data_IF_038714646317
#
_entry.id   IF_038714646317
#
_cell.length_a   1.000
_cell.length_b   1.000
_cell.length_c   1.000
_cell.angle_alpha   90.00
_cell.angle_beta   90.00
_cell.angle_gamma   90.00
#
_symmetry.space_group_name_H-M   'P 1'
#
loop_
_entity.id
_entity.type
_entity.pdbx_description
1 polymer ?
#
# COMPACT_ATOMS: atom_id res chain seq x y z
N UNK A 1 -12.43 -4.80 42.19
CA UNK A 1 -13.02 -4.73 40.67
C UNK A 1 -13.34 -3.36 39.93
N UNK A 2 -13.77 -2.28 40.81
CA UNK A 2 -13.13 -1.24 39.80
C UNK A 2 -11.83 -0.78 39.09
N UNK A 3 -10.98 -1.27 39.54
CA UNK A 3 -9.46 -0.84 39.04
C UNK A 3 -9.29 -1.93 37.44
N UNK A 4 -10.14 -3.18 37.77
CA UNK A 4 -9.91 -3.87 36.95
C UNK A 4 -10.63 -3.34 35.68
N UNK A 5 -11.62 -3.00 35.89
CA UNK A 5 -12.56 -2.39 34.50
C UNK A 5 -11.94 -1.25 34.00
N UNK A 6 -11.34 -0.29 34.88
CA UNK A 6 -10.47 0.50 34.50
C UNK A 6 -9.54 0.67 33.33
N UNK A 7 -8.59 -0.39 33.68
CA UNK A 7 -7.82 -0.89 33.28
C UNK A 7 -8.17 -1.54 31.52
N UNK A 8 -9.29 -2.10 31.54
CA UNK A 8 -10.02 -2.99 30.22
C UNK A 8 -10.50 -1.71 29.40
N UNK A 9 -10.62 -0.90 30.06
CA UNK A 9 -11.47 0.49 29.67
C UNK A 9 -10.67 0.89 28.93
N UNK A 10 -9.09 1.33 29.66
CA UNK A 10 -8.02 2.19 28.55
C UNK A 10 -7.39 0.98 27.56
N UNK A 11 -6.82 -0.48 27.81
CA UNK A 11 -6.87 -1.10 26.87
C UNK A 11 -8.08 -1.19 25.31
N UNK A 12 -9.70 -1.14 25.70
CA UNK A 12 -9.98 -0.90 24.90
C UNK A 12 -9.92 0.66 24.43
N UNK A 13 -9.94 1.56 24.39
CA UNK A 13 -9.72 2.83 24.08
C UNK A 13 -7.92 2.94 23.00
N UNK A 14 -6.93 2.17 23.89
CA UNK A 14 -5.73 2.33 22.73
C UNK A 14 -5.87 1.14 21.48
N UNK A 15 -7.04 0.35 22.13
CA UNK A 15 -7.52 -0.67 20.74
C UNK A 15 -8.00 0.30 19.18
N UNK A 16 -8.95 1.42 19.64
CA UNK A 16 -9.84 1.97 19.37
C UNK A 16 -9.39 2.77 18.35
N UNK A 17 -8.04 3.69 19.46
CA UNK A 17 -7.52 5.10 18.82
C UNK A 17 -5.97 5.03 17.88
N UNK A 18 -5.42 3.71 18.29
CA UNK A 18 -4.07 3.46 18.19
C UNK A 18 -3.71 3.02 16.61
N UNK A 19 -4.99 2.31 15.97
CA UNK A 19 -4.82 2.48 14.47
C UNK A 19 -5.42 4.27 13.85
N UNK A 20 -6.42 4.59 13.90
CA UNK A 20 -6.78 5.87 13.75
C UNK A 20 -5.22 7.13 14.21
N UNK A 21 -4.74 6.86 15.41
CA UNK A 21 -3.52 7.88 15.15
C UNK A 21 -2.44 7.57 14.03
N UNK A 22 -2.00 6.25 14.42
CA UNK A 22 -1.27 5.97 13.46
C UNK A 22 -1.42 6.21 11.86
N UNK A 23 -2.43 6.23 11.38
CA UNK A 23 -2.93 6.59 10.22
C UNK A 23 -2.50 7.95 10.58
N UNK A 24 -2.87 8.61 11.14
CA UNK A 24 -2.94 10.14 11.27
C UNK A 24 -2.00 10.56 10.98
N UNK A 25 -0.60 9.81 12.01
CA UNK A 25 1.19 10.17 11.93
C UNK A 25 1.61 9.82 10.77
N UNK A 26 1.25 8.86 9.76
CA UNK A 26 1.89 8.83 8.59
C UNK A 26 1.34 9.54 7.36
N UNK A 27 0.21 10.60 7.76
CA UNK A 27 -0.14 11.47 6.75
C UNK A 27 0.89 12.74 6.29
N UNK A 28 1.61 12.93 7.64
CA UNK A 28 2.38 14.53 7.77
C UNK A 28 3.65 13.66 6.98
N UNK A 29 3.79 14.50 6.32
CA UNK A 29 5.09 14.83 5.15
C UNK A 29 5.79 15.35 5.93
N UNK A 30 7.66 14.84 5.90
CA UNK A 30 8.48 16.02 6.45
C UNK A 30 9.74 15.50 5.39
N UNK A 31 10.48 17.10 5.32
CA UNK A 31 11.70 16.84 4.45
C UNK A 31 12.87 16.64 5.58
N UNK A 32 12.37 17.03 6.61
CA UNK A 32 13.73 16.78 7.62
C UNK A 32 13.70 15.26 7.79
N UNK A 33 15.31 14.46 7.56
CA UNK A 33 15.46 13.14 7.69
C UNK A 33 15.41 12.44 9.27
N UNK A 34 15.86 13.32 10.28
CA UNK A 34 15.71 13.30 11.65
C UNK A 34 13.92 13.23 12.11
N UNK A 35 13.05 14.08 11.98
CA UNK A 35 11.57 14.07 12.00
C UNK A 35 11.55 13.18 11.45
N UNK A 36 11.56 12.64 10.39
CA UNK A 36 11.17 11.68 9.45
C UNK A 36 11.37 10.09 10.04
N UNK A 37 12.43 9.85 10.48
CA UNK A 37 12.82 8.78 12.06
C UNK A 37 11.76 8.93 12.82
N UNK A 38 12.11 10.29 13.65
CA UNK A 38 11.28 10.04 14.93
C UNK A 38 9.63 9.72 14.72
N UNK A 39 8.61 10.21 13.68
CA UNK A 39 8.01 10.28 13.17
C UNK A 39 7.22 8.49 12.87
N UNK A 40 8.51 7.67 12.16
CA UNK A 40 8.45 6.47 11.62
C UNK A 40 8.41 5.52 13.34
N UNK A 41 9.12 5.89 14.28
CA UNK A 41 9.32 5.51 15.53
C UNK A 41 8.10 5.65 16.49
N UNK A 42 7.28 6.83 16.12
CA UNK A 42 6.43 7.02 17.14
C UNK A 42 4.89 6.07 16.42
N UNK A 43 5.01 5.85 14.41
CA UNK A 43 4.17 5.61 14.52
C UNK A 43 4.19 3.72 14.17
N UNK A 44 5.67 3.30 14.13
CA UNK A 44 5.53 1.46 14.43
C UNK A 44 4.96 1.26 15.63
N UNK A 45 5.39 2.52 16.94
CA UNK A 45 5.00 1.95 18.46
C UNK A 45 3.16 2.04 18.50
N UNK A 46 2.69 2.79 17.59
CA UNK A 46 1.40 2.93 17.77
C UNK A 46 0.66 1.50 16.57
N UNK A 47 1.25 1.53 15.68
CA UNK A 47 0.55 -0.17 14.97
C UNK A 47 1.17 -0.95 15.87
N UNK A 48 2.55 -1.48 16.67
CA UNK A 48 2.92 -2.58 17.37
C UNK A 48 1.83 -2.69 18.61
N UNK A 49 1.08 -1.66 19.05
CA UNK A 49 0.20 -1.61 20.26
C UNK A 49 -0.99 -2.58 19.77
N UNK A 50 -1.29 -1.30 18.65
CA UNK A 50 -2.76 -1.77 18.08
C UNK A 50 -3.14 -3.37 17.84
N UNK A 51 -2.36 -3.83 16.68
CA UNK A 51 -1.84 -5.37 16.55
C UNK A 51 -1.81 -6.39 17.83
N UNK A 52 -0.92 -5.87 18.53
CA UNK A 52 -0.72 -6.43 19.76
C UNK A 52 -2.19 -6.85 20.66
N UNK A 53 -2.83 -6.00 20.94
CA UNK A 53 -3.97 -5.77 22.02
C UNK A 53 -5.09 -6.23 21.03
N UNK A 54 -4.78 -5.92 19.41
CA UNK A 54 -6.42 -6.68 18.49
C UNK A 54 -5.94 -8.02 18.91
N UNK A 55 -4.84 -8.54 18.36
CA UNK A 55 -4.86 -10.24 18.71
C UNK A 55 -5.37 -10.44 19.98
N UNK A 56 -4.90 -10.03 21.22
CA UNK A 56 -5.54 -10.24 22.26
C UNK A 56 -6.65 -10.28 22.61
N UNK A 57 -7.19 -9.15 21.96
CA UNK A 57 -8.82 -9.46 22.24
C UNK A 57 -9.74 -9.97 21.12
N UNK A 58 -8.74 -10.34 19.79
CA UNK A 58 -9.55 -11.27 19.25
C UNK A 58 -9.45 -12.51 18.88
N UNK A 59 -8.17 -13.26 19.95
CA UNK A 59 -8.12 -14.87 19.85
C UNK A 59 -8.37 -15.24 21.55
N UNK A 60 -8.68 -14.79 22.04
CA UNK A 60 -9.38 -14.72 23.27
C UNK A 60 -10.83 -15.45 23.19
N UNK A 61 -11.52 -17.03 23.73
CA UNK A 61 -12.60 -17.17 23.65
C UNK A 61 -13.44 -16.69 24.63
N UNK A 62 -12.85 -15.55 25.80
CA UNK A 62 -13.81 -15.93 27.07
C UNK A 62 -14.22 -14.58 27.26
N UNK A 63 -13.89 -13.69 26.15
CA UNK A 63 -14.34 -11.88 26.06
C UNK A 63 -15.38 -11.96 25.36
N UNK A 64 -16.65 -10.60 25.72
CA UNK A 64 -17.70 -10.70 25.08
C UNK A 64 -17.25 -10.07 23.17
N UNK A 65 -18.04 -10.36 22.84
CA UNK A 65 -18.21 -10.58 21.04
C UNK A 65 -18.23 -8.81 20.46
N UNK A 66 -18.25 -7.60 21.50
CA UNK A 66 -17.96 -6.24 21.38
C UNK A 66 -16.19 -6.21 21.37
N UNK A 67 -15.42 -7.24 22.18
CA UNK A 67 -14.41 -7.04 22.45
C UNK A 67 -13.86 -7.57 21.08
N UNK A 68 -14.01 -9.00 21.00
CA UNK A 68 -13.40 -8.97 19.60
C UNK A 68 -13.85 -8.45 18.04
N UNK A 69 -14.66 -7.95 18.26
CA UNK A 69 -15.25 -6.58 16.97
C UNK A 69 -14.01 -5.49 16.95
N UNK A 70 -13.82 -5.01 18.66
CA UNK A 70 -12.49 -3.98 18.68
C UNK A 70 -11.32 -4.77 18.44
N UNK A 71 -11.15 -5.53 19.12
CA UNK A 71 -9.84 -6.52 18.29
C UNK A 71 -9.64 -6.61 16.58
N UNK A 72 -10.68 -6.79 16.48
CA UNK A 72 -10.56 -7.17 14.90
C UNK A 72 -10.28 -5.65 14.39
N UNK A 73 -10.90 -4.98 14.42
CA UNK A 73 -10.78 -3.27 13.77
C UNK A 73 -9.46 -3.00 14.61
N UNK A 74 -8.60 -2.83 15.57
CA UNK A 74 -7.42 -2.73 15.79
C UNK A 74 -6.80 -3.39 14.67
N UNK A 75 -6.78 -4.74 14.33
CA UNK A 75 -6.32 -5.40 13.38
C UNK A 75 -5.91 -4.94 12.03
N UNK A 76 -7.24 -4.59 11.74
CA UNK A 76 -7.89 -3.69 10.41
C UNK A 76 -6.84 -2.63 10.07
N UNK A 77 -7.39 -1.59 11.27
CA UNK A 77 -6.83 -0.57 11.09
C UNK A 77 -5.12 -0.48 11.14
N UNK A 78 -4.28 -1.40 12.23
CA UNK A 78 -2.95 -1.58 12.07
C UNK A 78 -2.24 -2.11 10.89
N UNK A 79 -3.06 -2.72 10.10
CA UNK A 79 -2.37 -3.41 8.95
C UNK A 79 -2.63 -2.40 7.94
N UNK A 80 -3.82 -1.56 7.95
CA UNK A 80 -4.20 -0.33 6.67
C UNK A 80 -2.65 0.57 7.02
N UNK A 81 -2.66 1.08 8.32
CA UNK A 81 -1.32 1.71 9.29
C UNK A 81 -0.17 1.01 8.38
N UNK A 82 0.43 0.01 8.77
CA UNK A 82 1.65 -0.23 8.47
C UNK A 82 1.80 -0.55 6.70
N UNK A 83 0.25 -0.55 6.45
CA UNK A 83 0.66 -0.57 4.49
C UNK A 83 0.83 0.22 3.90
N UNK A 84 -0.18 1.84 4.55
CA UNK A 84 0.30 2.87 3.84
C UNK A 84 1.42 3.90 4.53
N UNK A 85 2.53 3.16 5.73
CA UNK A 85 3.73 3.73 5.72
C UNK A 85 4.95 2.88 5.08
N UNK A 86 4.84 1.79 5.02
CA UNK A 86 6.17 1.20 4.30
C UNK A 86 5.98 -0.08 3.21
N UNK A 87 4.32 0.10 2.65
CA UNK A 87 4.06 -0.57 1.65
C UNK A 87 2.94 0.07 0.58
N UNK A 88 3.26 1.22 0.17
CA UNK A 88 2.22 2.17 0.10
C UNK A 88 2.23 1.30 -1.27
N UNK A 89 2.87 0.78 -2.27
CA UNK A 89 2.56 0.30 -3.41
C UNK A 89 2.26 -1.29 -3.19
N UNK A 90 2.17 -1.94 -2.42
CA UNK A 90 1.87 -3.39 -2.24
C UNK A 90 0.01 -3.41 -3.19
N UNK A 91 0.43 -3.98 -3.75
CA UNK A 91 -1.02 -4.20 -4.24
C UNK A 91 -1.84 -5.66 -3.92
N UNK A 92 -1.63 -6.32 -2.87
CA UNK A 92 -1.94 -7.71 -2.61
C UNK A 92 -3.34 -7.68 -1.98
N UNK A 93 -4.34 -6.76 -2.46
CA UNK A 93 -5.51 -6.66 -2.39
C UNK A 93 -6.32 -6.74 -3.56
N UNK A 94 -5.59 -6.07 -4.45
CA UNK A 94 -5.87 -6.07 -6.11
C UNK A 94 -5.77 -7.44 -6.81
N UNK A 95 -5.33 -8.06 -6.75
CA UNK A 95 -5.41 -9.51 -7.81
C UNK A 95 -6.40 -10.37 -6.20
N UNK A 96 -6.70 -10.11 -5.23
CA UNK A 96 -7.40 -10.90 -4.30
C UNK A 96 -9.07 -10.07 -4.85
N UNK A 97 -9.06 -9.20 -4.91
CA UNK A 97 -10.51 -8.62 -5.43
C UNK A 97 -10.90 -8.86 -6.92
N UNK A 98 -9.88 -8.93 -7.30
CA UNK A 98 -9.95 -9.14 -9.26
C UNK A 98 -10.65 -10.66 -9.42
N UNK A 99 -10.13 -11.54 -8.07
CA UNK A 99 -10.60 -13.00 -8.04
C UNK A 99 -12.47 -12.87 -7.79
N UNK A 100 -12.61 -12.16 -6.95
CA UNK A 100 -13.89 -11.39 -6.58
C UNK A 100 -14.39 -10.94 -7.95
N UNK A 101 -14.14 -10.56 -8.81
CA UNK A 101 -14.75 -9.79 -10.05
C UNK A 101 -14.85 -8.32 -10.04
N UNK A 102 -14.09 -7.94 -8.60
CA UNK A 102 -14.24 -6.27 -8.86
C UNK A 102 -13.06 -5.95 -9.39
N UNK A 103 -13.55 -5.34 -10.98
CA UNK A 103 -12.80 -4.48 -11.59
C UNK A 103 -11.47 -3.48 -11.02
N UNK A 104 -10.19 -4.47 -10.79
CA UNK A 104 -9.33 -3.12 -10.37
C UNK A 104 -9.49 -1.90 -11.14
N UNK A 105 -9.40 -1.72 -12.17
CA UNK A 105 -9.30 -0.48 -12.91
C UNK A 105 -10.36 0.82 -12.18
N UNK A 106 -11.61 0.69 -11.46
CA UNK A 106 -12.07 1.27 -10.32
C UNK A 106 -11.62 1.73 -9.48
N UNK A 107 -10.03 0.91 -8.91
CA UNK A 107 -9.18 1.01 -7.89
C UNK A 107 -8.23 2.34 -8.07
N UNK A 108 -7.49 1.99 -9.39
CA UNK A 108 -7.02 3.13 -10.43
C UNK A 108 -7.54 4.19 -9.83
N UNK A 109 -6.57 5.04 -9.00
CA UNK A 109 -6.32 6.78 -9.49
C UNK A 109 -5.75 6.87 -10.56
N UNK A 110 -6.94 7.52 -11.49
CA UNK A 110 -5.91 7.48 -12.99
C UNK A 110 -4.42 8.43 -12.49
N UNK A 111 -3.65 7.71 -12.86
CA UNK A 111 -2.90 8.15 -13.02
C UNK A 111 -2.56 9.18 -14.48
N UNK A 112 -2.44 10.63 -14.38
CA UNK A 112 -2.47 11.68 -15.00
C UNK A 112 -2.04 11.55 -16.42
N UNK A 113 -1.79 10.42 -17.10
CA UNK A 113 -0.93 9.98 -18.15
C UNK A 113 -1.42 9.84 -19.17
N UNK A 114 -3.18 8.90 -19.12
CA UNK A 114 -3.86 8.42 -20.10
C UNK A 114 -3.66 10.07 -21.51
N UNK A 115 -3.17 10.15 -22.16
CA UNK A 115 -3.22 10.89 -23.49
C UNK A 115 -2.96 9.82 -24.30
N UNK A 116 -3.95 8.84 -24.42
CA UNK A 116 -4.40 8.42 -25.35
C UNK A 116 -4.42 9.51 -26.66
N UNK A 117 -3.67 9.39 -27.49
CA UNK A 117 -3.22 9.85 -28.87
C UNK A 117 -4.01 9.11 -29.86
N UNK A 118 -5.41 9.18 -29.89
CA UNK A 118 -5.70 8.47 -31.03
C UNK A 118 -4.67 8.86 -32.60
N UNK A 119 -4.40 7.79 -33.38
CA UNK A 119 -3.30 7.96 -34.38
C UNK A 119 -4.07 8.51 -35.39
N UNK A 120 -4.02 10.07 -35.95
CA UNK A 120 -4.81 10.30 -37.07
C UNK A 120 -3.99 9.80 -37.99
N UNK A 121 -3.97 9.32 -38.68
CA UNK A 121 -3.40 8.62 -40.42
C UNK A 121 -3.04 9.64 -41.33
N UNK A 122 -3.46 10.62 -41.13
CA UNK A 122 -3.77 12.05 -42.36
C UNK A 122 -3.23 13.80 -41.85
N UNK A 123 -2.63 13.81 -40.44
CA UNK A 123 -1.53 14.73 -40.05
C UNK A 123 -0.22 14.89 -40.76
N UNK A 124 -0.04 15.57 -41.55
CA UNK A 124 1.16 15.92 -42.01
C UNK A 124 1.71 16.83 -40.88
N UNK A 125 1.95 16.84 -39.85
CA UNK A 125 2.80 17.52 -38.71
C UNK A 125 3.86 16.36 -37.88
N UNK A 126 5.03 17.12 -38.62
CA UNK A 126 5.91 16.12 -38.35
C UNK A 126 6.17 16.65 -36.57
N UNK A 127 6.16 15.10 -35.24
CA UNK A 127 5.91 15.83 -33.85
C UNK A 127 6.96 16.32 -33.81
N UNK A 128 7.33 17.86 -33.49
CA UNK A 128 7.84 18.61 -32.63
C UNK A 128 8.15 17.55 -31.49
N UNK A 129 8.73 16.95 -31.06
CA UNK A 129 9.81 16.34 -29.96
C UNK A 129 10.09 17.88 -28.94
N UNK A 130 9.04 18.48 -28.18
CA UNK A 130 9.16 19.21 -27.09
C UNK A 130 9.61 18.36 -25.97
N UNK A 131 10.99 18.82 -25.94
CA UNK A 131 11.92 18.01 -25.00
C UNK A 131 11.46 18.89 -23.24
N UNK A 132 10.87 18.40 -23.11
CA UNK A 132 10.33 18.91 -21.71
C UNK A 132 11.26 18.04 -21.21
N UNK A 133 12.41 18.49 -20.03
CA UNK A 133 12.91 18.02 -19.13
C UNK A 133 11.98 17.47 -17.71
N UNK A 134 12.18 16.30 -17.66
CA UNK A 134 11.12 16.16 -16.35
C UNK A 134 12.55 16.14 -15.07
N UNK A 135 12.58 17.03 -14.32
CA UNK A 135 13.22 17.10 -13.01
C UNK A 135 13.55 16.00 -12.60
N UNK A 136 14.91 15.56 -12.84
CA UNK A 136 16.02 14.81 -11.69
C UNK A 136 15.46 15.12 -10.18
N UNK A 137 14.62 14.04 -9.91
CA UNK A 137 15.24 13.77 -8.62
C UNK A 137 14.34 13.03 -7.78
N UNK A 138 15.15 11.39 -7.95
CA UNK A 138 14.56 10.20 -6.90
C UNK A 138 15.11 8.80 -7.86
N UNK A 139 15.52 8.30 -7.40
CA UNK A 139 15.83 6.99 -7.66
C UNK A 139 15.14 5.98 -8.31
N UNK A 140 15.20 5.85 -9.39
CA UNK A 140 14.32 4.87 -10.25
C UNK A 140 14.83 3.14 -9.94
N UNK A 141 14.39 2.70 -8.82
CA UNK A 141 14.26 1.44 -8.48
C UNK A 141 13.11 0.65 -9.61
N UNK A 142 13.76 0.79 -10.94
CA UNK A 142 12.98 -0.47 -11.55
C UNK A 142 13.24 -1.71 -10.99
N UNK A 143 12.16 -2.20 -10.45
CA UNK A 143 12.43 -3.70 -10.18
C UNK A 143 11.84 -4.65 -11.63
N UNK A 144 12.97 -4.83 -11.85
CA UNK A 144 13.11 -5.97 -13.00
C UNK A 144 12.55 -7.09 -12.96
N UNK A 145 10.93 -6.82 -13.18
CA UNK A 145 9.99 -8.50 -12.82
C UNK A 145 10.87 -9.13 -14.18
N UNK A 146 10.95 -10.69 -13.05
CA UNK A 146 11.51 -11.70 -14.28
C UNK A 146 11.21 -12.24 -15.52
N UNK A 147 12.52 -12.32 -16.06
CA UNK A 147 12.52 -12.77 -17.47
C UNK A 147 11.60 -14.06 -17.65
N UNK A 148 10.66 -13.93 -18.86
CA UNK A 148 9.93 -14.67 -19.44
C UNK A 148 10.95 -15.01 -20.40
N UNK A 149 12.14 -16.15 -20.54
CA UNK A 149 12.44 -16.17 -22.17
C UNK A 149 11.34 -17.01 -23.06
N UNK A 150 11.07 -16.28 -23.19
CA UNK A 150 10.29 -16.88 -24.61
C UNK A 150 11.46 -16.85 -25.79
N UNK A 151 11.73 -17.75 -26.21
CA UNK A 151 12.92 -18.21 -27.32
C UNK A 151 11.77 -17.13 -28.44
N UNK A 152 13.03 -16.67 -28.86
CA UNK A 152 12.94 -15.95 -30.48
C UNK A 152 14.47 -16.44 -31.19
N UNK A 153 15.33 -17.22 -30.60
CA UNK A 153 16.58 -17.37 -31.80
C UNK A 153 15.85 -18.23 -32.91
N UNK A 154 15.75 -17.68 -33.38
CA UNK A 154 15.28 -18.21 -35.16
C UNK A 154 16.31 -17.85 -36.26
N UNK A 155 17.61 -18.38 -35.42
CA UNK A 155 18.53 -18.93 -36.38
C UNK A 155 18.78 -20.79 -36.47
N UNK A 156 17.80 -21.35 -37.27
CA UNK A 156 18.78 -22.71 -37.51
C UNK A 156 19.32 -22.14 -38.94
N UNK A 157 20.50 -23.20 -39.08
CA UNK A 157 21.10 -23.23 -40.07
C UNK A 157 20.79 -24.43 -41.27
N UNK A 158 21.00 -23.98 -42.86
CA UNK A 158 21.19 -25.10 -43.40
C UNK A 158 20.21 -25.83 -44.71
N UNK A 159 20.52 -25.02 -45.95
CA UNK A 159 19.75 -26.16 -46.87
C UNK A 159 19.05 -25.57 -47.86
N UNK A 160 19.67 -25.44 -49.09
CA UNK A 160 19.31 -25.86 -50.40
C UNK A 160 17.81 -24.78 -50.91
N UNK A 161 18.09 -24.10 -52.56
CA UNK A 161 18.84 -24.61 -53.11
C UNK A 161 19.50 -24.06 -54.34
#
# INVERSE_FOLDING_TARGET
MQSLALFVAILMLMALLGGPIAIGLSAIKTDQPILNIIRKIFHGFFVTISLWIGMMFFFNPDIPLVAHLIGLYGLVMGYIASRREYFPDVRIVTPLLARFGIDSKVIRQPSGDDDFKTWDPDSSDTPQLKKSDPLRHGPAIKWRRNGRTGGNDGHGPGGQH
#
